data_IF_976216313523
#
_entry.id   IF_976216313523
#
_cell.length_a   1.000
_cell.length_b   1.000
_cell.length_c   1.000
_cell.angle_alpha   90.00
_cell.angle_beta   90.00
_cell.angle_gamma   90.00
#
_symmetry.space_group_name_H-M   'P 1'
#
loop_
_entity.id
_entity.type
_entity.pdbx_description
1 polymer ?
#
# COMPACT_ATOMS: atom_id res chain seq x y z
N UNK A 1 7.15 1.38 -7.33
CA UNK A 1 6.84 2.08 -8.59
C UNK A 1 7.22 0.43 -9.26
N UNK A 2 8.96 0.58 -9.15
CA UNK A 2 9.70 -0.05 -9.92
C UNK A 2 9.41 -2.11 -9.76
N UNK A 3 9.29 -1.80 -8.46
CA UNK A 3 8.65 -3.37 -8.58
C UNK A 3 7.23 -4.03 -8.75
N UNK A 4 6.43 -2.52 -8.81
CA UNK A 4 5.05 -3.18 -9.39
C UNK A 4 4.90 -3.39 -10.70
N UNK A 5 5.52 -2.67 -11.59
CA UNK A 5 5.70 -2.76 -13.10
C UNK A 5 6.75 -3.98 -13.12
N UNK A 6 7.59 -4.19 -12.93
CA UNK A 6 7.94 -5.82 -13.21
C UNK A 6 7.03 -6.83 -12.60
N UNK A 7 6.34 -6.79 -11.48
CA UNK A 7 5.02 -8.02 -11.01
C UNK A 7 4.48 -7.78 -11.81
N UNK A 8 3.62 -6.19 -12.75
CA UNK A 8 2.76 -6.54 -13.76
C UNK A 8 2.61 -7.18 -14.90
N UNK A 9 4.25 -7.09 -15.58
CA UNK A 9 4.54 -7.32 -16.63
C UNK A 9 5.27 -8.79 -17.04
N UNK A 10 4.92 -9.63 -15.98
CA UNK A 10 6.08 -11.18 -15.70
C UNK A 10 5.32 -11.95 -15.01
N UNK A 11 5.41 -12.99 -15.30
CA UNK A 11 5.22 -14.22 -14.36
C UNK A 11 6.76 -14.04 -13.52
N UNK A 12 6.24 -14.51 -12.16
CA UNK A 12 7.49 -14.76 -11.38
C UNK A 12 9.10 -15.58 -11.60
N UNK A 13 8.73 -16.79 -12.25
CA UNK A 13 9.34 -17.57 -12.58
C UNK A 13 10.18 -17.59 -14.04
N UNK A 14 9.49 -16.28 -14.74
CA UNK A 14 10.53 -16.02 -15.65
C UNK A 14 11.89 -15.47 -15.59
N UNK A 15 12.67 -15.88 -16.04
CA UNK A 15 14.26 -15.37 -16.44
C UNK A 15 14.19 -14.30 -17.35
N UNK A 16 15.26 -13.77 -16.30
CA UNK A 16 15.72 -11.96 -16.92
C UNK A 16 17.81 -12.09 -16.77
N UNK A 17 18.12 -11.72 -18.33
CA UNK A 17 19.20 -11.63 -18.64
C UNK A 17 19.48 -10.12 -17.95
N UNK A 18 20.33 -10.54 -16.82
CA UNK A 18 20.93 -8.95 -16.03
C UNK A 18 21.50 -8.06 -16.96
N UNK A 19 21.15 -6.75 -17.20
CA UNK A 19 21.81 -5.61 -18.32
C UNK A 19 21.37 -4.52 -17.41
N UNK A 20 22.83 -4.08 -17.77
CA UNK A 20 23.12 -2.70 -17.10
C UNK A 20 23.06 -1.24 -18.56
N UNK A 21 22.97 -0.14 -18.29
CA UNK A 21 23.06 0.86 -18.72
C UNK A 21 24.70 1.17 -19.12
N UNK A 22 25.06 0.98 -20.79
CA UNK A 22 26.69 1.64 -20.44
C UNK A 22 27.24 2.49 -19.64
N UNK A 23 26.35 3.57 -18.97
CA UNK A 23 26.88 4.67 -17.98
C UNK A 23 26.40 4.31 -16.74
N UNK A 24 26.06 3.35 -16.36
CA UNK A 24 25.65 2.82 -15.02
C UNK A 24 26.46 2.61 -14.44
N UNK A 25 26.65 3.31 -12.71
CA UNK A 25 28.07 3.52 -11.82
C UNK A 25 26.88 2.64 -10.46
N UNK A 26 27.16 1.43 -9.71
CA UNK A 26 27.19 1.17 -8.82
C UNK A 26 27.13 1.83 -7.95
N UNK A 27 26.04 2.62 -7.11
CA UNK A 27 26.00 3.37 -6.48
C UNK A 27 24.77 3.14 -5.24
N UNK A 28 25.24 3.49 -3.90
CA UNK A 28 24.25 3.07 -2.61
C UNK A 28 24.29 1.29 -2.34
N UNK A 29 22.78 1.07 -2.24
CA UNK A 29 23.17 -0.46 -1.48
C UNK A 29 22.86 -0.83 -3.21
N UNK A 30 23.82 -2.09 -3.33
CA UNK A 30 23.91 -2.90 -4.88
C UNK A 30 24.20 -4.47 -4.07
N UNK A 31 23.48 -5.09 -5.05
CA UNK A 31 23.75 -6.67 -4.86
C UNK A 31 24.98 -7.42 -5.53
N UNK A 32 25.64 -6.67 -6.50
CA UNK A 32 26.41 -6.61 -7.39
C UNK A 32 26.32 -8.23 -8.51
N UNK A 33 24.92 -7.74 -9.24
CA UNK A 33 24.27 -9.09 -10.00
C UNK A 33 25.24 -8.87 -11.37
N UNK A 34 25.59 -10.48 -11.67
CA UNK A 34 26.89 -9.91 -13.16
C UNK A 34 25.87 -9.93 -14.37
N UNK A 35 26.47 -8.77 -14.93
CA UNK A 35 25.60 -9.15 -16.54
C UNK A 35 25.96 -10.40 -16.66
N UNK A 36 24.56 -10.40 -17.77
CA UNK A 36 24.72 -11.75 -18.52
C UNK A 36 24.46 -13.00 -18.19
N UNK A 37 24.35 -13.04 -16.14
CA UNK A 37 23.72 -14.13 -15.24
C UNK A 37 22.15 -13.77 -15.96
N UNK A 38 21.56 -14.77 -14.93
CA UNK A 38 20.12 -15.40 -15.51
C UNK A 38 19.58 -15.02 -14.08
N UNK A 39 18.66 -14.49 -13.65
CA UNK A 39 17.88 -14.14 -12.29
C UNK A 39 16.66 -13.88 -12.86
N UNK A 40 15.74 -14.95 -11.88
CA UNK A 40 14.44 -14.90 -12.10
C UNK A 40 13.51 -13.39 -11.46
N UNK A 41 12.48 -13.46 -12.27
CA UNK A 41 11.35 -12.17 -11.82
C UNK A 41 11.55 -12.15 -10.44
N UNK A 42 10.86 -13.55 -9.66
CA UNK A 42 11.11 -13.76 -7.93
C UNK A 42 12.13 -12.94 -7.39
N UNK A 43 13.24 -13.51 -7.94
CA UNK A 43 14.75 -12.98 -7.19
C UNK A 43 14.92 -11.64 -7.34
N UNK A 44 14.39 -10.88 -8.50
CA UNK A 44 14.51 -10.03 -8.97
C UNK A 44 13.74 -8.36 -7.70
N UNK A 45 12.57 -8.92 -7.60
CA UNK A 45 11.77 -9.06 -7.01
C UNK A 45 11.87 -8.88 -5.38
N UNK A 46 13.62 -9.92 -5.38
CA UNK A 46 13.49 -9.91 -3.35
C UNK A 46 15.07 -9.24 -3.22
N UNK A 47 15.55 -8.78 -4.71
CA UNK A 47 16.35 -7.85 -4.86
C UNK A 47 16.24 -6.82 -3.83
N UNK A 48 15.24 -6.05 -4.69
CA UNK A 48 14.32 -4.95 -4.85
C UNK A 48 14.02 -4.59 -3.67
N UNK A 49 13.20 -5.71 -2.97
CA UNK A 49 12.00 -5.25 -1.95
C UNK A 49 12.64 -5.30 -0.79
N UNK A 50 13.50 -6.36 -0.90
CA UNK A 50 14.27 -7.24 0.65
C UNK A 50 14.77 -6.35 0.62
N UNK A 51 16.22 -6.72 -0.29
CA UNK A 51 17.26 -6.04 0.21
C UNK A 51 17.58 -4.97 -0.16
N UNK A 52 16.58 -3.87 -0.76
CA UNK A 52 16.88 -2.71 -1.44
C UNK A 52 18.04 -2.36 -2.49
N UNK A 53 18.09 -3.08 -3.35
CA UNK A 53 19.34 -2.98 -4.56
C UNK A 53 19.17 -2.30 -5.32
N UNK A 54 20.10 -1.69 -5.70
CA UNK A 54 20.00 -0.41 -6.70
C UNK A 54 20.00 -1.04 -7.96
N UNK A 55 21.31 -1.82 -8.24
CA UNK A 55 21.98 -2.51 -9.35
C UNK A 55 20.61 -3.69 -9.94
N UNK A 56 19.80 -4.11 -8.77
CA UNK A 56 18.55 -4.45 -9.51
C UNK A 56 17.17 -3.73 -9.84
N UNK A 57 17.43 -2.49 -9.70
CA UNK A 57 15.89 -1.50 -10.46
C UNK A 57 16.85 -1.33 -11.76
N UNK A 58 18.31 -1.06 -11.64
CA UNK A 58 18.71 -0.64 -12.99
C UNK A 58 18.42 -1.73 -14.40
N UNK A 59 19.11 -3.14 -13.74
CA UNK A 59 18.54 -4.40 -14.55
C UNK A 59 17.11 -4.75 -14.45
N UNK A 60 15.67 -4.35 -14.23
CA UNK A 60 14.51 -4.25 -14.01
C UNK A 60 14.42 -3.16 -15.12
N UNK A 61 14.83 -1.97 -15.67
CA UNK A 61 14.44 -0.66 -16.31
C UNK A 61 14.77 -1.43 -17.58
N UNK A 62 16.13 -2.33 -17.49
CA UNK A 62 17.07 -2.44 -18.74
C UNK A 62 15.81 -3.95 -19.26
N UNK A 63 15.58 -4.73 -18.71
CA UNK A 63 14.23 -5.87 -19.22
C UNK A 63 13.45 -5.29 -19.38
N UNK A 64 12.48 -4.58 -18.93
CA UNK A 64 11.37 -4.12 -19.33
C UNK A 64 10.96 -3.17 -20.42
N UNK A 65 12.34 -1.84 -20.78
CA UNK A 65 12.36 -0.83 -21.40
C UNK A 65 13.35 -1.30 -22.39
N UNK A 66 14.48 -1.56 -22.13
CA UNK A 66 15.72 -1.47 -22.79
C UNK A 66 16.07 -0.11 -22.67
N UNK A 67 15.65 0.50 -21.93
CA UNK A 67 16.56 1.91 -21.62
C UNK A 67 15.45 2.58 -20.52
N UNK A 68 16.69 3.24 -19.78
CA UNK A 68 16.28 3.74 -18.13
C UNK A 68 15.17 5.16 -18.63
N UNK A 69 15.38 5.78 -19.20
CA UNK A 69 14.18 6.66 -19.85
C UNK A 69 12.78 6.30 -20.39
N UNK A 70 12.74 5.02 -21.12
CA UNK A 70 11.43 4.92 -21.48
C UNK A 70 10.96 3.83 -20.25
N UNK A 71 12.06 3.56 -19.33
CA UNK A 71 11.29 2.86 -17.94
C UNK A 71 10.43 3.96 -17.16
N UNK A 72 11.71 5.29 -17.14
CA UNK A 72 11.12 6.50 -16.43
C UNK A 72 9.96 6.74 -17.09
N UNK A 73 9.64 6.83 -17.86
CA UNK A 73 8.42 7.15 -18.78
C UNK A 73 7.18 6.25 -18.62
N UNK A 74 7.63 4.80 -18.21
CA UNK A 74 6.84 4.27 -18.07
C UNK A 74 6.50 4.08 -16.53
N UNK A 75 7.32 4.53 -15.29
CA UNK A 75 6.95 5.13 -13.87
C UNK A 75 5.71 6.09 -14.15
N UNK A 76 6.18 6.80 -14.68
CA UNK A 76 5.57 7.99 -14.29
C UNK A 76 3.68 8.45 -15.09
N UNK A 77 3.78 7.23 -16.33
CA UNK A 77 2.40 6.89 -17.26
C UNK A 77 1.69 6.23 -15.56
N UNK A 78 2.71 5.32 -15.24
CA UNK A 78 1.68 3.83 -14.05
C UNK A 78 1.00 4.97 -12.84
N UNK A 79 2.17 5.76 -12.52
CA UNK A 79 1.99 7.12 -11.32
C UNK A 79 0.12 7.98 -11.85
N UNK A 80 0.21 8.15 -12.90
CA UNK A 80 -0.59 8.94 -13.99
C UNK A 80 -2.08 7.80 -13.57
N UNK A 81 -1.78 6.88 -13.57
CA UNK A 81 -2.84 5.96 -13.91
C UNK A 81 -3.52 5.12 -12.54
N UNK A 82 -2.67 5.32 -11.33
CA UNK A 82 -2.87 5.46 -10.07
C UNK A 82 -3.46 6.61 -9.40
N UNK A 83 -3.54 7.48 -10.00
CA UNK A 83 -3.97 9.10 -9.55
C UNK A 83 -2.81 9.77 -8.74
N UNK A 84 -1.78 9.12 -8.78
CA UNK A 84 -0.30 10.00 -7.95
C UNK A 84 0.21 11.21 -8.96
N UNK A 85 -0.75 12.37 -9.07
CA UNK A 85 -0.57 13.39 -9.51
C UNK A 85 0.44 14.47 -8.96
N UNK A 86 0.99 13.92 -7.84
CA UNK A 86 1.90 14.67 -7.32
C UNK A 86 3.03 13.90 -6.81
N UNK A 87 3.60 12.78 -7.98
CA UNK A 87 4.74 12.33 -8.06
C UNK A 87 5.35 12.15 -9.28
N UNK A 88 6.71 12.42 -9.28
CA UNK A 88 7.22 12.50 -10.61
C UNK A 88 8.78 11.87 -10.66
N UNK A 89 8.72 10.44 -11.15
CA UNK A 89 10.07 9.62 -11.15
C UNK A 89 11.30 10.02 -12.24
N UNK A 90 12.53 10.05 -11.44
CA UNK A 90 13.38 10.74 -12.49
C UNK A 90 14.34 9.28 -13.31
N UNK A 91 14.56 8.37 -11.75
CA UNK A 91 15.36 6.87 -11.98
C UNK A 91 14.94 5.71 -11.35
N UNK A 92 14.90 4.27 -11.54
CA UNK A 92 14.39 3.32 -10.99
C UNK A 92 14.16 2.90 -9.52
N UNK A 93 15.88 3.47 -9.16
CA UNK A 93 16.27 3.23 -7.68
C UNK A 93 15.85 3.98 -6.97
N UNK A 94 15.37 5.30 -6.91
CA UNK A 94 14.94 5.98 -5.98
C UNK A 94 16.04 6.93 -5.08
N UNK A 95 17.19 7.43 -6.12
CA UNK A 95 18.44 8.29 -5.48
C UNK A 95 18.06 9.30 -6.00
N UNK A 96 18.53 10.09 -4.83
CA UNK A 96 18.30 11.89 -4.90
C UNK A 96 18.46 12.19 -6.58
N UNK A 97 18.15 12.60 -7.17
CA UNK A 97 17.66 13.62 -8.31
C UNK A 97 16.80 14.78 -8.54
N UNK A 98 17.25 15.48 -9.15
CA UNK A 98 16.57 16.73 -9.40
C UNK A 98 14.67 16.17 -10.15
N UNK A 99 13.73 17.54 -9.39
CA UNK A 99 12.56 16.96 -9.89
C UNK A 99 12.00 15.34 -9.48
N UNK A 100 12.95 14.59 -8.85
CA UNK A 100 12.18 13.35 -8.21
C UNK A 100 12.05 13.94 -6.75
N UNK A 101 10.50 13.20 -6.79
CA UNK A 101 9.85 13.50 -5.96
C UNK A 101 8.11 12.74 -5.78
N UNK A 102 7.48 12.77 -4.46
CA UNK A 102 6.27 11.97 -4.21
C UNK A 102 5.46 12.86 -2.98
N UNK A 103 4.72 13.15 -2.82
CA UNK A 103 3.64 12.80 -1.57
C UNK A 103 3.41 11.82 -0.94
N UNK A 104 3.06 11.85 0.44
CA UNK A 104 2.40 10.57 1.62
C UNK A 104 0.98 9.89 0.99
N UNK A 105 0.74 10.58 0.27
CA UNK A 105 -1.29 10.28 -0.07
C UNK A 105 -0.67 9.44 -1.56
N UNK A 106 0.11 10.01 -2.29
CA UNK A 106 0.72 9.49 -3.51
C UNK A 106 1.03 7.73 -3.32
N UNK A 107 1.86 7.92 -1.88
CA UNK A 107 2.45 6.78 -1.89
C UNK A 107 1.75 5.78 -0.53
N UNK A 108 0.60 6.77 -0.19
CA UNK A 108 -0.66 6.00 0.24
C UNK A 108 -1.65 4.64 -1.21
N UNK A 109 -2.22 5.74 -2.39
CA UNK A 109 -2.43 5.21 -3.48
C UNK A 109 -1.80 4.02 -3.92
N UNK A 110 -0.70 4.05 -4.22
CA UNK A 110 0.54 3.02 -4.79
C UNK A 110 0.44 2.07 -3.88
N UNK A 111 0.82 2.30 -2.44
CA UNK A 111 0.99 1.18 -1.14
C UNK A 111 -0.63 0.33 -1.71
N UNK A 112 -1.42 1.32 -1.09
CA UNK A 112 -3.18 0.50 -1.22
C UNK A 112 -3.17 0.02 -2.45
N UNK A 113 -3.04 0.38 -4.00
CA UNK A 113 -2.89 -0.41 -5.11
C UNK A 113 -2.14 -1.79 -4.95
N UNK A 114 -1.09 -2.12 -4.45
CA UNK A 114 -0.33 -3.11 -4.16
C UNK A 114 -0.69 -4.02 -3.09
N UNK A 115 -1.02 -3.40 -2.41
CA UNK A 115 -1.99 -4.65 -1.54
C UNK A 115 -2.89 -4.94 -1.59
N UNK A 116 -4.20 -4.59 -2.38
CA UNK A 116 -4.95 -5.30 -2.99
C UNK A 116 -4.91 -5.89 -4.35
N UNK A 117 -4.11 -5.63 -5.08
CA UNK A 117 -4.17 -6.37 -6.59
C UNK A 117 -2.83 -7.25 -6.90
N UNK A 118 -2.40 -7.28 -5.86
CA UNK A 118 -0.54 -8.33 -6.05
C UNK A 118 -0.38 -8.71 -5.00
N UNK A 119 0.64 -9.69 -4.93
CA UNK A 119 1.15 -10.80 -3.84
C UNK A 119 2.47 -10.18 -3.30
N UNK A 120 2.75 -8.90 -3.78
CA UNK A 120 4.25 -8.01 -3.36
C UNK A 120 4.63 -8.36 -1.53
N UNK A 121 3.22 -8.48 -1.05
CA UNK A 121 3.92 -8.60 0.44
C UNK A 121 3.98 -9.65 1.05
N UNK A 122 3.71 -10.52 -0.33
CA UNK A 122 4.74 -11.99 0.00
C UNK A 122 5.92 -11.85 0.13
N UNK A 123 6.35 -11.42 -0.98
CA UNK A 123 8.04 -10.89 -0.61
C UNK A 123 8.76 -10.00 0.30
N UNK A 124 7.71 -8.80 0.22
CA UNK A 124 7.92 -7.97 1.40
C UNK A 124 8.01 -8.51 3.03
N UNK A 125 7.64 -9.32 2.98
CA UNK A 125 7.66 -10.38 4.73
C UNK A 125 8.23 -11.03 4.75
N UNK A 126 9.31 -11.57 3.21
CA UNK A 126 10.65 -12.35 3.63
C UNK A 126 11.26 -12.09 5.18
N UNK A 127 12.19 -12.48 5.95
CA UNK A 127 13.05 -11.97 6.80
C UNK A 127 14.61 -11.68 5.74
N UNK A 128 14.67 -12.81 4.89
CA UNK A 128 15.72 -12.65 4.36
C UNK A 128 15.46 -13.75 3.11
N UNK A 129 16.57 -13.92 2.08
CA UNK A 129 16.70 -14.73 1.13
C UNK A 129 17.58 -15.46 0.75
N UNK A 130 18.01 -16.31 -0.23
CA UNK A 130 19.61 -16.93 -0.44
C UNK A 130 19.36 -16.83 -2.06
N UNK A 131 20.55 -16.27 -2.18
CA UNK A 131 21.00 -16.38 -3.32
C UNK A 131 22.46 -16.93 -3.85
N UNK A 132 22.51 -17.71 -4.88
CA UNK A 132 23.66 -18.82 -5.11
C UNK A 132 24.66 -17.45 -6.27
N UNK A 133 25.54 -16.94 -5.79
CA UNK A 133 26.44 -15.84 -6.79
C UNK A 133 27.76 -16.56 -7.03
N UNK A 134 28.14 -16.87 -8.39
CA UNK A 134 29.38 -17.43 -8.41
C UNK A 134 30.27 -18.75 -7.24
N UNK A 135 29.12 -19.54 -7.51
CA UNK A 135 29.26 -20.82 -6.47
C UNK A 135 29.16 -20.41 -5.13
N UNK A 136 29.02 -19.53 -4.49
CA UNK A 136 28.68 -19.67 -3.45
C UNK A 136 27.08 -18.63 -3.13
N UNK A 137 26.68 -19.62 -1.75
CA UNK A 137 25.55 -19.41 -1.80
C UNK A 137 25.22 -17.83 0.00
N UNK A 138 25.06 -16.83 -0.84
CA UNK A 138 25.02 -15.42 -0.24
C UNK A 138 23.21 -15.53 0.72
N UNK A 139 23.40 -14.92 1.82
CA UNK A 139 22.40 -14.49 2.69
C UNK A 139 22.03 -12.72 2.79
N UNK A 140 20.89 -12.77 2.01
CA UNK A 140 20.66 -11.22 1.97
C UNK A 140 19.43 -10.66 3.09
N UNK A 141 19.34 -9.85 3.83
CA UNK A 141 18.52 -9.70 4.98
C UNK A 141 17.38 -8.62 4.08
N UNK A 142 16.24 -8.67 4.63
CA UNK A 142 15.16 -7.35 4.73
C UNK A 142 15.91 -6.39 5.52
N UNK A 143 15.97 -5.21 4.70
CA UNK A 143 15.91 -3.65 5.39
C UNK A 143 14.36 -3.53 6.44
N UNK A 144 13.77 -4.15 6.50
CA UNK A 144 12.65 -3.75 7.21
C UNK A 144 12.66 -4.55 8.52
N UNK A 145 12.92 -3.55 9.58
CA UNK A 145 13.55 -4.12 10.87
C UNK A 145 12.30 -4.45 12.25
N UNK A 146 10.92 -3.99 11.45
CA UNK A 146 10.07 -4.19 12.14
C UNK A 146 9.18 -5.33 11.37
N UNK A 147 10.05 -6.62 11.29
CA UNK A 147 8.90 -7.47 10.91
C UNK A 147 8.93 -8.50 12.08
N UNK A 148 10.06 -8.47 13.20
CA UNK A 148 9.47 -9.19 14.10
C UNK A 148 8.71 -8.03 15.46
N UNK A 149 8.09 -7.00 14.89
CA UNK A 149 6.94 -6.17 15.48
C UNK A 149 5.38 -6.76 14.90
N UNK A 150 5.64 -7.28 13.53
CA UNK A 150 4.34 -7.69 12.58
C UNK A 150 4.38 -6.91 11.29
N UNK A 151 5.49 -6.33 11.14
CA UNK A 151 5.22 -5.30 9.88
C UNK A 151 5.65 -5.87 8.78
N UNK A 152 4.72 -6.36 8.07
CA UNK A 152 4.68 -7.53 6.93
C UNK A 152 5.78 -6.03 5.19
N UNK A 153 6.04 -5.24 5.77
CA UNK A 153 6.73 -4.44 4.31
C UNK A 153 6.37 -3.09 4.90
N UNK A 154 6.09 -2.17 3.53
CA UNK A 154 6.36 -2.28 2.43
C UNK A 154 7.58 -2.12 2.16
N UNK A 155 8.38 -0.76 2.60
CA UNK A 155 9.79 -0.53 1.76
C UNK A 155 10.17 0.43 2.89
N UNK A 156 11.24 0.10 3.30
CA UNK A 156 12.50 1.20 3.51
C UNK A 156 13.24 2.35 2.45
N UNK A 157 13.25 3.23 2.68
CA UNK A 157 14.49 4.19 2.35
C UNK A 157 15.06 5.36 2.75
N UNK A 158 16.14 5.42 2.54
CA UNK A 158 17.00 6.54 2.92
C UNK A 158 18.12 7.53 1.44
N UNK A 159 17.96 9.02 1.79
CA UNK A 159 18.73 9.29 0.73
C UNK A 159 19.16 10.87 1.80
N UNK A 160 20.02 11.41 1.62
CA UNK A 160 20.52 12.68 2.46
C UNK A 160 19.48 13.77 1.82
N UNK A 161 18.86 13.91 1.15
CA UNK A 161 17.53 15.01 0.76
C UNK A 161 16.57 14.81 1.43
N UNK A 162 16.06 12.97 1.10
CA UNK A 162 13.82 12.57 1.30
C UNK A 162 14.59 12.40 2.74
N UNK A 163 15.41 12.33 3.32
CA UNK A 163 15.64 11.35 5.15
C UNK A 163 15.47 10.41 5.14
N UNK A 164 15.53 9.60 6.42
CA UNK A 164 14.30 8.48 6.71
C UNK A 164 13.45 8.18 6.10
N UNK A 165 12.91 6.82 5.67
CA UNK A 165 11.42 6.70 4.83
C UNK A 165 11.00 5.51 5.14
N UNK A 166 9.80 5.25 5.75
CA UNK A 166 9.35 3.62 5.98
C UNK A 166 7.66 3.57 5.36
N UNK A 167 7.50 2.88 4.82
CA UNK A 167 5.84 2.35 4.02
C UNK A 167 5.80 0.78 5.31
N UNK A 168 4.75 1.30 6.52
CA UNK A 168 4.84 -0.32 7.20
C UNK A 168 3.53 -1.03 6.82
N UNK A 169 3.22 -1.86 6.76
CA UNK A 169 2.05 -2.50 6.57
C UNK A 169 1.46 -4.04 8.29
N UNK A 170 0.87 -3.51 8.62
CA UNK A 170 0.70 -4.31 9.66
C UNK A 170 -1.10 -4.87 9.98
N UNK A 171 -1.25 -6.05 10.03
CA UNK A 171 -2.47 -6.60 10.08
C UNK A 171 -2.59 -7.21 11.60
N UNK A 172 -3.50 -6.26 12.25
CA UNK A 172 -3.95 -7.22 13.84
C UNK A 172 -5.44 -7.23 13.97
N UNK A 173 -5.50 -8.33 14.44
CA UNK A 173 -7.23 -8.50 15.01
C UNK A 173 -8.65 -8.19 14.23
N UNK A 174 -7.97 -8.19 12.79
CA UNK A 174 -9.28 -7.39 11.20
C UNK A 174 -9.09 -6.15 11.10
N UNK A 175 -8.11 -5.21 11.73
CA UNK A 175 -7.44 -4.19 11.06
C UNK A 175 -6.02 -4.54 9.79
N UNK A 176 -6.08 -3.66 9.31
CA UNK A 176 -5.50 -3.29 8.15
C UNK A 176 -5.06 -1.79 8.36
N UNK A 177 -3.53 -1.96 8.96
CA UNK A 177 -2.95 -0.40 9.13
C UNK A 177 -1.94 0.18 8.40
N UNK A 178 -1.91 0.69 7.49
CA UNK A 178 -1.12 1.28 6.71
C UNK A 178 -0.23 2.58 7.57
N UNK A 179 1.08 3.06 7.85
CA UNK A 179 1.62 3.63 8.41
C UNK A 179 2.65 4.03 7.20
N UNK A 180 2.78 5.42 6.98
CA UNK A 180 3.70 6.10 5.75
C UNK A 180 4.52 7.18 6.62
N UNK A 181 5.63 6.79 6.76
CA UNK A 181 6.88 7.91 7.61
C UNK A 181 7.37 8.66 6.57
N UNK A 182 7.54 9.82 6.13
CA UNK A 182 8.55 10.19 5.55
C UNK A 182 9.63 11.61 6.09
N UNK A 183 10.71 11.46 5.69
CA UNK A 183 11.83 12.47 6.40
C UNK A 183 11.88 12.53 8.10
N UNK A 184 12.10 11.47 8.37
CA UNK A 184 12.13 10.90 9.51
C UNK A 184 13.47 11.21 10.37
N UNK A 185 13.59 12.23 11.23
CA UNK A 185 15.63 11.97 12.18
C UNK A 185 16.29 11.45 11.83
N UNK A 186 17.39 11.98 11.11
CA UNK A 186 18.55 11.63 10.79
C UNK A 186 19.46 11.39 12.19
N UNK A 187 19.77 10.20 13.18
CA UNK A 187 20.15 10.49 14.24
C UNK A 187 21.47 8.75 13.59
N UNK A 188 22.50 8.55 14.39
CA UNK A 188 23.78 7.97 14.30
C UNK A 188 22.98 6.28 14.03
N UNK A 189 22.14 6.03 14.56
CA UNK A 189 21.57 4.54 14.50
C UNK A 189 20.55 4.53 13.09
N UNK A 190 19.70 5.91 12.60
CA UNK A 190 19.19 5.96 11.25
C UNK A 190 18.06 5.07 11.75
N UNK A 191 17.42 4.68 12.64
CA UNK A 191 16.24 3.99 12.88
C UNK A 191 14.72 4.44 13.75
N UNK A 192 15.24 6.03 13.60
CA UNK A 192 14.04 6.82 13.89
C UNK A 192 12.51 6.61 13.20
N UNK A 193 12.67 6.34 11.97
CA UNK A 193 11.93 6.05 10.98
C UNK A 193 10.92 4.84 11.10
N UNK A 194 11.54 3.81 12.02
CA UNK A 194 10.84 2.70 12.83
C UNK A 194 10.19 3.02 14.02
N UNK A 195 11.08 3.86 14.85
CA UNK A 195 10.10 4.29 16.43
C UNK A 195 8.80 5.21 15.62
N UNK A 196 9.52 6.40 15.31
CA UNK A 196 7.78 7.24 14.39
C UNK A 196 6.46 6.06 13.92
N UNK A 197 6.80 4.86 13.29
CA UNK A 197 6.02 4.07 12.67
C UNK A 197 5.14 3.48 13.74
N UNK A 198 5.98 3.06 14.58
CA UNK A 198 5.64 2.24 16.28
C UNK A 198 4.81 3.40 17.22
N UNK A 199 5.42 4.79 17.08
CA UNK A 199 4.72 5.57 17.95
C UNK A 199 2.65 5.77 17.08
N UNK A 200 2.97 6.23 15.65
CA UNK A 200 2.04 6.30 14.79
C UNK A 200 0.71 5.27 14.86
N UNK A 201 1.60 3.86 15.01
CA UNK A 201 0.49 2.51 15.05
C UNK A 201 0.09 2.64 16.05
N UNK A 202 1.01 2.49 17.31
CA UNK A 202 0.52 2.66 18.60
C UNK A 202 -0.93 4.08 19.10
N UNK A 203 -0.48 5.09 18.35
CA UNK A 203 -1.71 6.39 18.83
C UNK A 203 -2.94 5.73 17.85
N UNK A 204 -2.69 4.64 16.78
CA UNK A 204 -4.04 4.89 16.26
C UNK A 204 -4.70 3.42 16.96
N UNK A 205 -4.01 1.93 17.38
CA UNK A 205 -4.62 1.42 18.43
C UNK A 205 -5.36 2.34 19.39
N UNK A 206 -4.74 3.12 20.12
CA UNK A 206 -4.89 3.82 21.19
C UNK A 206 -6.00 4.81 20.84
N UNK A 207 -6.39 5.69 20.37
CA UNK A 207 -7.08 6.08 19.72
C UNK A 207 -8.73 5.53 18.66
N UNK A 208 -8.14 4.72 18.04
CA UNK A 208 -9.47 4.01 17.44
C UNK A 208 -10.15 3.06 17.94
N UNK A 209 -11.39 3.05 18.23
CA UNK A 209 -11.93 2.18 18.28
C UNK A 209 -13.26 1.55 17.52
N UNK A 210 -12.88 0.08 17.55
CA UNK A 210 -14.37 -0.58 16.90
C UNK A 210 -15.30 -0.86 17.49
N UNK A 211 -16.58 -0.24 16.48
CA UNK A 211 -17.57 -0.30 16.87
C UNK A 211 -18.87 -1.47 15.82
N UNK A 212 -19.44 -2.12 16.84
CA UNK A 212 -20.09 -2.85 15.94
C UNK A 212 -20.91 -2.06 15.56
N UNK A 213 -21.09 -1.89 14.01
CA UNK A 213 -22.61 -1.07 13.63
C UNK A 213 -23.72 -2.21 13.19
N UNK A 214 -23.25 -3.22 12.74
CA UNK A 214 -24.08 -4.41 12.68
C UNK A 214 -23.46 -5.52 12.73
N UNK A 215 -24.45 -6.66 13.23
CA UNK A 215 -24.01 -8.00 13.67
C UNK A 215 -24.25 -8.47 12.32
N UNK A 216 -24.02 -9.75 12.05
CA UNK A 216 -24.12 -10.65 11.04
C UNK A 216 -25.43 -11.27 11.70
N UNK A 217 -26.59 -11.37 10.43
CA UNK A 217 -27.80 -11.77 10.19
C UNK A 217 -28.97 -10.43 11.54
N UNK A 218 -28.58 -9.29 10.93
CA UNK A 218 -29.12 -8.19 11.43
C UNK A 218 -29.83 -7.61 10.23
N UNK A 219 -30.97 -7.27 10.17
CA UNK A 219 -32.03 -6.24 8.68
C UNK A 219 -31.32 -4.92 9.06
N UNK A 220 -30.99 -4.47 7.80
CA UNK A 220 -29.79 -3.04 7.49
C UNK A 220 -30.85 -1.42 7.92
N UNK A 221 -32.69 -2.47 7.97
CA UNK A 221 -33.49 -1.17 8.47
C UNK A 221 -33.62 -0.66 9.85
N UNK A 222 -32.39 -1.57 10.39
CA UNK A 222 -32.62 -1.45 11.74
C UNK A 222 -31.67 0.02 12.47
N UNK A 223 -31.12 -0.08 11.49
CA UNK A 223 -29.91 0.96 11.49
C UNK A 223 -30.77 2.43 10.85
N UNK A 224 -31.61 2.59 9.98
CA UNK A 224 -32.17 3.56 10.08
C UNK A 224 -33.20 4.24 10.83
N UNK A 225 -33.71 3.30 12.05
CA UNK A 225 -35.00 3.79 12.95
C UNK A 225 -33.80 4.01 13.91
N UNK A 226 -32.76 3.92 14.14
CA UNK A 226 -31.58 4.86 15.33
C UNK A 226 -31.16 5.92 14.85
N UNK A 227 -31.29 6.38 13.44
CA UNK A 227 -30.46 7.97 13.32
C UNK A 227 -31.81 8.72 13.11
N UNK A 228 -31.80 9.82 13.57
CA UNK A 228 -32.16 10.63 13.91
C UNK A 228 -31.30 11.69 13.56
N UNK A 229 -31.05 12.21 12.36
CA UNK A 229 -30.35 13.48 11.54
C UNK A 229 -31.47 14.82 11.28
N UNK A 230 -31.09 15.48 11.94
CA UNK A 230 -31.47 16.86 12.06
C UNK A 230 -31.13 17.17 10.58
N UNK A 231 -30.40 16.71 9.81
CA UNK A 231 -29.27 17.53 8.80
C UNK A 231 -29.18 16.52 7.70
N UNK A 232 -29.82 16.34 7.54
CA UNK A 232 -29.89 15.94 5.36
C UNK A 232 -30.54 16.10 4.58
N UNK A 233 -29.93 16.78 3.51
CA UNK A 233 -30.67 17.28 2.42
C UNK A 233 -31.50 15.89 1.77
N UNK A 234 -31.66 15.00 1.52
CA UNK A 234 -31.72 13.38 0.71
C UNK A 234 -32.53 13.13 1.57
N UNK A 235 -33.82 12.41 1.17
CA UNK A 235 -34.84 11.62 1.99
C UNK A 235 -34.20 10.10 2.26
N UNK A 236 -33.55 9.63 2.91
CA UNK A 236 -33.22 8.46 3.41
C UNK A 236 -34.34 7.34 3.33
N UNK A 237 -34.90 7.47 2.30
CA UNK A 237 -36.41 6.62 2.30
C UNK A 237 -35.83 5.45 1.43
N UNK A 238 -34.12 5.26 0.93
CA UNK A 238 -33.20 4.59 0.64
C UNK A 238 -33.13 3.47 1.59
N UNK A 239 -33.78 3.45 2.85
CA UNK A 239 -32.96 2.46 3.95
C UNK A 239 -34.50 1.41 4.22
N UNK A 240 -35.65 1.91 3.57
CA UNK A 240 -36.93 0.98 4.04
C UNK A 240 -36.98 0.02 3.36
N UNK A 241 -36.03 -0.71 2.63
CA UNK A 241 -35.71 -2.04 2.22
C UNK A 241 -35.04 -2.87 2.93
N UNK A 242 -35.72 -2.67 4.17
CA UNK A 242 -35.53 -4.30 5.34
C UNK A 242 -35.06 -5.73 5.06
N UNK A 243 -34.64 -5.94 3.71
CA UNK A 243 -34.81 -7.64 3.27
C UNK A 243 -33.05 -7.94 3.12
N UNK A 244 -32.44 -6.97 2.98
CA UNK A 244 -30.80 -7.11 3.22
C UNK A 244 -29.77 -8.16 4.12
N UNK A 245 -29.95 -9.49 4.15
CA UNK A 245 -29.13 -10.43 5.31
C UNK A 245 -27.54 -9.48 4.93
N UNK A 246 -26.72 -9.49 6.27
CA UNK A 246 -25.57 -9.03 6.55
C UNK A 246 -25.05 -10.44 6.67
N UNK A 247 -23.96 -10.81 5.75
CA UNK A 247 -23.52 -11.69 6.07
C UNK A 247 -22.35 -12.23 7.02
N UNK A 248 -21.59 -10.82 7.17
CA UNK A 248 -20.76 -10.43 7.69
C UNK A 248 -21.22 -9.55 9.22
N UNK A 249 -20.77 -9.16 10.07
CA UNK A 249 -20.39 -8.08 10.91
C UNK A 249 -19.72 -7.06 10.48
N UNK A 250 -20.22 -6.31 10.70
CA UNK A 250 -19.87 -4.50 10.13
C UNK A 250 -19.47 -3.50 11.43
N UNK A 251 -17.85 -3.11 10.94
CA UNK A 251 -17.41 -2.55 12.41
C UNK A 251 -17.54 -1.09 11.55
N UNK A 252 -17.09 -0.20 12.56
CA UNK A 252 -16.45 1.31 12.08
C UNK A 252 -15.60 1.75 13.21
N UNK A 253 -14.37 2.37 13.06
CA UNK A 253 -13.63 2.51 13.64
C UNK A 253 -13.75 4.56 13.78
N UNK A 254 -13.36 4.95 14.90
CA UNK A 254 -13.37 6.01 15.21
C UNK A 254 -12.24 6.97 16.40
N UNK A 255 -12.04 7.86 15.79
CA UNK A 255 -11.41 8.85 17.03
C UNK A 255 -12.16 9.92 17.45
N UNK A 256 -12.10 9.73 19.02
CA UNK A 256 -13.02 10.91 19.63
C UNK A 256 -13.79 11.47 18.79
N UNK A 257 -14.65 11.04 18.28
CA UNK A 257 -15.92 11.06 17.50
C UNK A 257 -15.74 11.71 15.77
N UNK A 258 -14.61 11.00 15.49
CA UNK A 258 -14.23 11.30 13.90
C UNK A 258 -14.65 9.70 13.42
N UNK A 259 -15.02 9.70 12.00
CA UNK A 259 -15.27 8.03 11.30
C UNK A 259 -14.71 7.95 10.51
N UNK A 260 -13.95 7.28 10.48
CA UNK A 260 -13.17 6.20 9.25
C UNK A 260 -14.36 5.22 8.83
N UNK A 261 -14.43 4.97 7.47
CA UNK A 261 -14.31 4.31 6.48
C UNK A 261 -14.65 2.78 6.60
N UNK A 262 -15.53 2.44 6.17
CA UNK A 262 -15.38 0.79 5.79
C UNK A 262 -16.36 0.12 4.94
N UNK A 263 -15.60 -0.89 3.94
CA UNK A 263 -16.09 -1.07 2.67
C UNK A 263 -16.53 -2.57 3.18
N UNK A 264 -17.60 -3.54 3.39
CA UNK A 264 -17.91 -4.41 3.02
C UNK A 264 -18.79 -4.91 2.14
N UNK A 265 -18.22 -6.46 1.97
CA UNK A 265 -19.24 -7.42 0.97
C UNK A 265 -20.34 -7.75 1.32
N UNK A 266 -21.84 -7.05 0.91
CA UNK A 266 -22.92 -7.97 0.92
C UNK A 266 -23.08 -9.47 0.10
N UNK A 267 -23.24 -10.44 0.49
CA UNK A 267 -22.92 -11.73 -0.60
C UNK A 267 -22.19 -11.49 -2.05
N UNK A 268 -22.82 -10.21 -2.90
CA UNK A 268 -22.04 -10.07 -3.96
C UNK A 268 -21.71 -8.59 -4.18
N UNK A 269 -21.95 -7.58 -3.11
CA UNK A 269 -21.74 -6.09 -3.05
C UNK A 269 -21.64 -5.66 -2.19
N UNK A 270 -20.50 -4.53 -2.03
CA UNK A 270 -20.12 -3.47 -1.22
C UNK A 270 -21.23 -2.88 -0.77
N UNK A 271 -21.12 -2.58 0.02
CA UNK A 271 -22.00 -1.27 0.67
C UNK A 271 -20.28 -0.09 1.57
N UNK A 272 -20.39 1.08 0.97
CA UNK A 272 -19.16 1.99 1.35
C UNK A 272 -20.38 2.70 2.55
N UNK A 273 -19.35 2.94 3.81
CA UNK A 273 -20.38 4.34 4.89
C UNK A 273 -19.03 5.02 4.81
N UNK A 274 -19.13 6.27 4.60
CA UNK A 274 -18.61 7.06 5.05
C UNK A 274 -19.42 7.84 6.10
N UNK A 275 -18.36 7.86 6.98
CA UNK A 275 -18.80 8.72 8.36
C UNK A 275 -17.99 10.14 8.35
N UNK A 276 -18.59 11.52 8.10
CA UNK A 276 -17.99 12.57 8.58
C UNK A 276 -17.91 13.14 9.10
N UNK A 277 -17.49 13.53 10.64
CA UNK A 277 -17.83 14.64 11.73
C UNK A 277 -17.50 16.26 11.41
N UNK A 278 -18.87 16.62 11.50
CA UNK A 278 -18.72 17.89 11.75
C UNK A 278 -18.62 18.62 12.93
N UNK A 279 -18.26 19.99 13.03
CA UNK A 279 -17.86 20.32 14.46
C UNK A 279 -19.36 19.89 15.56
N UNK A 280 -20.60 19.59 15.20
CA UNK A 280 -21.90 19.58 16.13
C UNK A 280 -22.60 18.37 15.34
N UNK A 281 -22.45 17.28 14.47
CA UNK A 281 -23.12 16.27 13.74
C UNK A 281 -22.32 15.52 13.42
N UNK A 282 -22.70 14.42 13.47
CA UNK A 282 -22.39 13.30 12.39
C UNK A 282 -22.77 12.84 11.21
N UNK A 283 -22.26 12.96 9.96
CA UNK A 283 -22.70 12.94 9.12
C UNK A 283 -22.26 11.44 8.34
N UNK A 284 -23.37 10.57 8.01
CA UNK A 284 -23.33 9.30 7.44
C UNK A 284 -23.70 9.56 6.11
N UNK A 285 -22.60 8.80 4.87
CA UNK A 285 -22.96 9.29 3.60
C UNK A 285 -22.40 7.77 3.58
N UNK A 286 -23.67 7.10 2.67
CA UNK A 286 -23.66 5.75 2.24
C UNK A 286 -24.02 5.58 0.82
N UNK A 287 -22.83 4.45 0.13
CA UNK A 287 -22.53 5.00 -1.06
C UNK A 287 -22.99 3.30 -1.64
N UNK A 288 -24.34 3.04 -2.46
CA UNK A 288 -24.42 1.91 -2.52
C UNK A 288 -23.83 1.14 -4.10
N UNK A 289 -23.46 -0.15 -4.12
CA UNK A 289 -23.11 -0.71 -5.28
C UNK A 289 -24.73 -0.60 -6.60
N UNK A 290 -24.37 -0.71 -7.52
CA UNK A 290 -25.76 -0.42 -8.63
C UNK A 290 -26.52 -1.46 -8.35
N UNK A 291 -26.47 -2.51 -7.93
CA UNK A 291 -27.08 -3.88 -7.50
C UNK A 291 -28.26 -3.69 -6.55
N UNK A 292 -27.74 -3.18 -5.46
CA UNK A 292 -28.93 -2.16 -4.26
C UNK A 292 -29.84 -0.96 -5.12
N UNK A 293 -28.90 -0.23 -5.57
CA UNK A 293 -29.75 0.87 -6.72
C UNK A 293 -30.86 -0.14 -7.17
N UNK A 294 -31.08 -0.86 -7.67
CA UNK A 294 -31.56 -1.87 -8.93
C UNK A 294 -32.83 -2.51 -8.28
N UNK A 295 -32.64 -3.04 -7.15
CA UNK A 295 -33.48 -3.46 -6.21
C UNK A 295 -34.45 -2.35 -5.51
N UNK A 296 -33.75 -1.14 -5.63
CA UNK A 296 -34.33 -0.42 -5.22
C UNK A 296 -35.45 0.31 -5.86
N UNK A 297 -35.29 0.40 -7.00
CA UNK A 297 -35.73 1.36 -8.34
C UNK A 297 -37.06 -0.28 -9.21
N UNK A 298 -37.50 -1.41 -8.31
CA UNK A 298 -38.14 -2.53 -8.90
C UNK A 298 -39.53 -2.59 -7.74
N UNK A 299 -39.27 -1.98 -6.52
CA UNK A 299 -40.46 -1.74 -5.23
C UNK A 299 -41.18 -0.63 -5.62
#
# INVERSE_FOLDING_TARGET
>A
MTALILYENNELNELVDIKYPDSYNFEGKVAYLTEGEKVSVEQLLEFLLVYSANDSAYATAMYISNSVDDFVKLMNKRAKQLNMVNTNYQNPDGLDQESHYTTIYDLLLLSEYILRNTKLIDITNKSKFYYEQNGEVKSFENTNLLLKNGFQGLKTGWTSKAGLTFIGYNQDNNRNILTIVNRSFVDNNKENHFEDTLFLYNETLSNFQDYLLLSKSEKVYKIINSYESSYHPYDYDIFKFGNVNISKNLYFNSIDSSVLFFENNFDTESLKINLIKSQNSIQYNFFMSNAISKLLSSS
#
